data_IF_542475160346
#
_entry.id   IF_542475160346
#
_cell.length_a   1.000
_cell.length_b   1.000
_cell.length_c   1.000
_cell.angle_alpha   90.00
_cell.angle_beta   90.00
_cell.angle_gamma   90.00
#
_symmetry.space_group_name_H-M   'P 1'
#
loop_
_entity.id
_entity.type
_entity.pdbx_description
1 polymer ?
#
# COMPACT_ATOMS: atom_id res chain seq x y z
N UNK A 1 -34.04 2.33 -5.97
CA UNK A 1 -32.38 2.24 -5.87
C UNK A 1 -31.56 0.95 -6.50
N UNK A 2 -31.04 0.75 -8.14
CA UNK A 2 -30.80 0.09 -8.58
C UNK A 2 -29.80 -0.25 -8.19
N UNK A 3 -29.20 -1.89 -8.20
CA UNK A 3 -28.20 -2.44 -7.93
C UNK A 3 -26.86 -1.92 -8.58
N UNK A 4 -26.84 -1.35 -9.83
CA UNK A 4 -25.58 -0.71 -10.37
C UNK A 4 -25.29 0.70 -9.60
N UNK A 5 -26.21 1.52 -8.84
CA UNK A 5 -25.92 2.73 -8.41
C UNK A 5 -25.33 2.51 -7.33
N UNK A 6 -25.47 1.40 -6.44
CA UNK A 6 -25.22 1.08 -5.49
C UNK A 6 -23.20 0.40 -5.11
N UNK A 7 -23.00 -0.07 -6.53
CA UNK A 7 -21.89 -0.90 -6.86
C UNK A 7 -20.47 0.57 -7.17
N UNK A 8 -21.12 1.51 -7.81
CA UNK A 8 -20.51 2.48 -8.15
C UNK A 8 -20.51 3.07 -7.04
N UNK A 9 -20.96 3.76 -5.94
CA UNK A 9 -21.13 4.44 -4.90
C UNK A 9 -19.97 3.84 -3.79
N UNK A 10 -19.74 2.51 -4.26
CA UNK A 10 -18.67 1.78 -2.93
C UNK A 10 -17.31 1.76 -3.78
N UNK A 11 -17.21 1.54 -4.57
CA UNK A 11 -16.03 1.97 -5.42
C UNK A 11 -15.41 3.40 -5.32
N UNK A 12 -16.08 3.90 -5.27
CA UNK A 12 -16.10 5.79 -4.83
C UNK A 12 -15.79 6.47 -3.66
N UNK A 13 -15.74 5.37 -2.76
CA UNK A 13 -15.56 4.88 -1.38
C UNK A 13 -13.98 4.54 -1.06
N UNK A 14 -13.67 3.54 -1.79
CA UNK A 14 -12.56 2.90 -2.06
C UNK A 14 -11.37 3.81 -2.33
N UNK A 15 -12.19 4.52 -3.84
CA UNK A 15 -11.12 5.58 -3.79
C UNK A 15 -10.39 6.54 -3.35
N UNK A 16 -11.62 7.30 -2.31
CA UNK A 16 -11.59 8.49 -1.12
C UNK A 16 -10.49 7.87 -0.55
N UNK A 17 -10.86 6.99 0.28
CA UNK A 17 -9.89 5.79 1.12
C UNK A 17 -8.12 5.94 1.05
N UNK A 18 -8.28 5.85 0.00
CA UNK A 18 -6.32 5.50 -1.14
C UNK A 18 -6.43 7.09 -1.21
N UNK A 19 -6.61 8.18 -1.60
CA UNK A 19 -6.37 9.04 -1.69
C UNK A 19 -5.92 10.01 -0.46
N UNK A 20 -6.72 9.60 0.49
CA UNK A 20 -6.16 9.89 1.94
C UNK A 20 -5.22 9.40 2.26
N UNK A 21 -5.21 8.11 2.10
CA UNK A 21 -3.71 7.29 2.58
C UNK A 21 -2.68 8.05 1.69
N UNK A 22 -2.67 8.26 1.26
CA UNK A 22 -1.81 8.76 0.00
C UNK A 22 -1.35 10.06 0.04
N UNK A 23 -2.25 10.71 1.02
CA UNK A 23 -1.93 12.26 1.51
C UNK A 23 -0.98 11.89 2.81
N UNK A 24 -1.62 10.98 3.65
CA UNK A 24 -1.05 11.06 4.75
C UNK A 24 0.37 10.40 4.62
N UNK A 25 0.55 9.56 3.79
CA UNK A 25 2.22 8.91 3.47
C UNK A 25 3.01 10.19 3.06
N UNK A 26 2.26 11.09 2.33
CA UNK A 26 3.42 12.43 1.40
C UNK A 26 3.40 13.06 3.03
N UNK A 27 2.41 13.17 3.56
CA UNK A 27 3.30 14.43 5.01
C UNK A 27 3.92 13.48 6.22
N UNK A 28 3.88 12.58 6.11
CA UNK A 28 5.00 11.73 6.37
C UNK A 28 5.91 11.21 5.91
N UNK A 29 6.15 11.66 4.75
CA UNK A 29 7.64 11.67 3.60
C UNK A 29 8.17 13.08 4.19
N UNK A 30 7.89 14.28 4.52
CA UNK A 30 8.12 15.45 4.60
C UNK A 30 8.53 15.44 5.66
N UNK A 31 7.77 15.24 7.26
CA UNK A 31 8.19 14.91 8.33
C UNK A 31 9.56 14.14 8.67
N UNK A 32 9.43 13.08 7.67
CA UNK A 32 10.45 12.16 8.09
C UNK A 32 12.37 12.98 7.01
N UNK A 33 12.30 13.36 6.79
CA UNK A 33 13.25 14.12 5.70
C UNK A 33 13.54 16.00 6.67
N UNK A 34 12.71 15.90 7.37
CA UNK A 34 12.82 17.01 8.31
C UNK A 34 13.71 16.65 9.45
N UNK A 35 13.28 15.06 9.80
CA UNK A 35 13.77 14.47 11.47
C UNK A 35 15.11 14.70 10.73
N UNK A 36 15.69 13.92 9.38
CA UNK A 36 17.25 13.22 9.15
C UNK A 36 17.57 15.29 9.04
N UNK A 37 17.12 16.25 8.81
CA UNK A 37 18.00 17.26 8.68
C UNK A 37 18.46 18.09 10.24
N UNK A 38 17.52 17.51 11.12
CA UNK A 38 17.60 18.23 12.10
C UNK A 38 18.11 17.50 13.31
N UNK A 39 18.78 16.25 13.24
CA UNK A 39 19.53 15.00 13.42
C UNK A 39 20.54 15.49 14.80
N UNK A 40 20.07 15.68 15.91
CA UNK A 40 21.24 16.26 16.93
C UNK A 40 22.46 15.42 17.16
N UNK A 41 24.02 15.64 17.36
CA UNK A 41 24.56 14.52 17.89
C UNK A 41 24.60 13.94 19.31
N UNK A 42 24.84 12.56 18.92
CA UNK A 42 24.27 11.49 19.88
C UNK A 42 25.76 12.52 21.32
N UNK A 43 25.16 12.29 22.83
CA UNK A 43 25.88 12.80 23.94
C UNK A 43 26.95 11.82 23.97
N UNK A 44 26.97 10.45 23.95
CA UNK A 44 27.76 9.81 24.50
C UNK A 44 27.72 8.11 23.58
N UNK A 45 28.34 7.42 23.61
CA UNK A 45 28.33 6.30 22.73
C UNK A 45 27.23 5.27 23.24
N UNK A 46 26.62 5.00 23.69
CA UNK A 46 25.41 4.31 24.26
C UNK A 46 24.00 4.85 23.66
N UNK A 47 24.23 6.76 23.63
CA UNK A 47 22.78 7.45 23.31
C UNK A 47 23.37 7.23 21.73
N UNK A 48 24.33 7.36 21.10
CA UNK A 48 25.05 7.17 19.49
C UNK A 48 24.25 5.60 18.61
N UNK A 49 24.48 4.43 19.94
CA UNK A 49 24.20 3.07 19.10
C UNK A 49 22.31 3.62 20.03
N UNK A 50 22.07 3.96 20.47
CA UNK A 50 20.36 3.90 20.07
C UNK A 50 19.72 4.57 19.58
N UNK A 51 20.55 5.72 19.16
CA UNK A 51 19.88 6.54 17.64
C UNK A 51 20.67 6.09 16.70
N UNK A 52 21.32 5.18 16.33
CA UNK A 52 21.90 4.62 15.03
C UNK A 52 20.48 3.45 14.60
N UNK A 53 19.98 2.58 15.59
CA UNK A 53 19.11 1.93 15.66
C UNK A 53 17.54 2.12 15.35
N UNK A 54 17.50 3.54 15.84
CA UNK A 54 15.88 4.75 15.67
C UNK A 54 15.99 4.93 13.88
N UNK A 55 17.38 5.21 13.49
CA UNK A 55 17.66 5.93 11.72
C UNK A 55 17.34 4.44 11.59
N UNK A 56 18.12 3.31 11.63
CA UNK A 56 17.58 2.50 11.01
C UNK A 56 16.19 1.84 10.87
N UNK A 57 15.70 2.00 11.86
CA UNK A 57 13.93 1.73 11.63
C UNK A 57 12.95 2.36 10.54
N UNK A 58 13.35 3.78 11.32
CA UNK A 58 12.97 4.95 10.17
C UNK A 58 13.40 4.55 8.99
N UNK A 59 14.57 4.48 8.73
CA UNK A 59 14.31 4.03 7.25
C UNK A 59 13.50 3.03 7.07
N UNK A 60 13.61 1.72 7.12
CA UNK A 60 12.90 0.72 7.06
C UNK A 60 11.23 1.00 6.92
N UNK A 61 10.94 1.36 7.62
CA UNK A 61 9.36 2.09 7.57
C UNK A 61 9.14 2.64 6.47
N UNK A 62 9.99 3.88 6.27
CA UNK A 62 9.99 4.85 5.26
C UNK A 62 9.95 4.00 3.43
N UNK A 63 10.63 2.78 3.52
CA UNK A 63 10.76 2.19 2.44
C UNK A 63 9.42 1.23 2.04
N UNK A 64 9.52 1.36 3.25
CA UNK A 64 8.13 0.57 3.35
C UNK A 64 6.44 1.83 2.75
N UNK A 65 6.52 3.09 3.39
CA UNK A 65 5.63 3.63 2.93
C UNK A 65 5.75 4.17 1.71
N UNK A 66 7.28 4.33 0.83
CA UNK A 66 7.15 4.82 -0.49
C UNK A 66 7.19 3.07 -1.25
N UNK A 67 6.77 1.98 -1.04
CA UNK A 67 6.30 0.92 -1.33
C UNK A 67 4.31 0.62 -1.67
N UNK A 68 4.41 1.17 -0.42
CA UNK A 68 2.61 1.60 -0.32
C UNK A 68 2.06 2.62 -0.98
N UNK A 69 2.80 3.58 -1.56
CA UNK A 69 2.90 5.02 -2.14
C UNK A 69 2.60 4.16 -3.62
N UNK A 70 3.85 3.47 -4.01
CA UNK A 70 3.71 3.24 -5.55
C UNK A 70 2.25 2.34 -5.67
N UNK A 71 1.84 1.09 -4.22
CA UNK A 71 0.84 0.30 -5.06
C UNK A 71 -0.26 1.45 -5.02
N UNK A 72 -0.46 2.60 -4.07
CA UNK A 72 -1.58 2.80 -4.40
C UNK A 72 -1.70 3.88 -5.45
N UNK A 73 -0.76 4.42 -5.93
CA UNK A 73 -1.03 5.48 -7.76
C UNK A 73 -1.10 4.35 -8.83
N UNK A 74 -0.52 2.76 -8.82
CA UNK A 74 -0.80 1.81 -9.51
C UNK A 74 -2.48 1.95 -9.28
N UNK A 75 -2.91 1.56 -7.98
CA UNK A 75 -4.81 1.02 -7.64
C UNK A 75 -5.60 2.75 -8.17
N UNK A 76 -4.69 3.79 -8.00
CA UNK A 76 -5.63 5.28 -8.52
C UNK A 76 -4.88 5.12 -10.57
N UNK A 77 -4.34 4.93 -10.86
CA UNK A 77 -3.77 4.85 -12.09
C UNK A 77 -5.15 4.02 -12.89
N UNK A 78 -5.54 2.40 -12.24
CA UNK A 78 -6.12 1.74 -12.51
C UNK A 78 -8.09 2.09 -12.45
N UNK A 79 -8.00 2.77 -11.89
CA UNK A 79 -9.44 3.53 -11.43
C UNK A 79 -9.41 4.74 -12.38
N UNK A 80 -8.64 5.30 -13.10
CA UNK A 80 -8.63 6.36 -14.19
C UNK A 80 -8.67 5.48 -15.32
N UNK A 81 -8.31 3.98 -15.75
CA UNK A 81 -8.72 3.41 -16.60
C UNK A 81 -10.00 2.52 -16.52
N UNK A 82 -10.54 2.50 -15.95
CA UNK A 82 -12.06 1.53 -15.83
C UNK A 82 -11.77 0.67 -15.42
N UNK A 83 -10.14 -0.02 -15.40
CA UNK A 83 -10.45 -1.48 -14.60
C UNK A 83 -9.68 -2.25 -13.18
N UNK A 84 -10.10 -1.06 -12.60
CA UNK A 84 -9.87 -1.17 -11.17
C UNK A 84 -11.07 -2.19 -10.89
N UNK A 85 -10.71 -3.04 -9.90
CA UNK A 85 -10.97 -4.08 -9.40
C UNK A 85 -11.26 -5.62 -10.65
N UNK A 86 -10.30 -5.62 -11.07
CA UNK A 86 -10.19 -6.82 -12.38
C UNK A 86 -8.88 -7.56 -11.86
N UNK A 87 -8.86 -9.08 -11.38
CA UNK A 87 -8.08 -9.72 -11.50
C UNK A 87 -6.61 -10.01 -12.68
N UNK A 88 -5.68 -9.52 -11.92
CA UNK A 88 -4.53 -9.21 -13.07
C UNK A 88 -3.72 -10.32 -13.88
N UNK A 89 -4.23 -12.11 -13.36
CA UNK A 89 -4.23 -13.26 -13.68
C UNK A 89 -5.42 -13.62 -15.02
N UNK A 90 -6.46 -13.80 -14.33
CA UNK A 90 -7.69 -14.41 -14.79
C UNK A 90 -8.60 -13.03 -15.60
N UNK A 91 -8.59 -11.71 -15.13
CA UNK A 91 -9.56 -10.92 -15.71
C UNK A 91 -10.85 -10.62 -15.14
N UNK A 92 -11.39 -11.59 -14.06
CA UNK A 92 -12.35 -11.76 -13.52
C UNK A 92 -12.29 -10.62 -12.86
N UNK A 93 -13.90 -10.41 -12.63
CA UNK A 93 -14.17 -9.55 -11.41
C UNK A 93 -13.40 -9.24 -9.85
N UNK A 94 -12.89 -9.19 -9.28
CA UNK A 94 -12.53 -8.94 -7.62
C UNK A 94 -13.84 -8.58 -6.31
N UNK A 95 -14.37 -9.45 -5.91
CA UNK A 95 -15.43 -9.22 -5.11
C UNK A 95 -15.11 -7.78 -4.41
N UNK A 96 -16.21 -6.42 -4.06
CA UNK A 96 -16.21 -5.92 -3.81
C UNK A 96 -15.59 -5.58 -2.27
N UNK A 97 -16.26 -6.32 -1.37
CA UNK A 97 -15.96 -6.98 -0.13
C UNK A 97 -14.65 -6.87 0.19
N UNK A 98 -13.90 -8.28 -0.93
CA UNK A 98 -12.50 -7.85 -0.82
C UNK A 98 -11.52 -6.80 -1.21
N UNK A 99 -12.12 -5.79 -2.00
CA UNK A 99 -11.52 -4.51 -2.45
C UNK A 99 -11.56 -3.52 -1.54
N UNK A 100 -12.86 -3.66 -0.89
CA UNK A 100 -13.06 -2.47 0.90
C UNK A 100 -12.42 -3.10 1.74
N UNK A 101 -11.44 -4.45 2.18
CA UNK A 101 -11.37 -5.00 2.74
C UNK A 101 -9.45 -4.88 2.45
N UNK A 102 -9.42 -5.55 1.09
CA UNK A 102 -7.77 -5.09 0.56
C UNK A 102 -7.50 -4.06 -0.56
N UNK A 103 -7.36 -2.49 -0.79
CA UNK A 103 -7.97 -2.01 -1.73
C UNK A 103 -6.88 -1.83 -2.44
N UNK A 104 -5.89 -3.07 -2.30
CA UNK A 104 -4.41 -2.79 -3.11
C UNK A 104 -4.42 -4.17 -3.61
N UNK A 105 -5.59 -5.02 -3.25
CA UNK A 105 -5.47 -6.76 -4.17
C UNK A 105 -5.33 -6.47 -5.70
N UNK A 106 -4.72 -7.08 -6.28
CA UNK A 106 -4.62 -7.40 -7.54
C UNK A 106 -5.12 -8.50 -8.38
N UNK A 107 -5.03 -9.40 -7.33
CA UNK A 107 -5.56 -11.08 -8.00
C UNK A 107 -7.18 -11.11 -6.54
N UNK A 108 -7.68 -12.39 -7.71
CA UNK A 108 -9.35 -12.80 -7.03
C UNK A 108 -8.64 -13.52 -6.26
N UNK A 109 -9.53 -14.39 -5.42
CA UNK A 109 -9.47 -15.23 -4.22
C UNK A 109 -8.52 -16.39 -4.58
N UNK A 110 -9.30 -16.85 -5.28
CA UNK A 110 -8.95 -18.14 -6.50
C UNK A 110 -7.17 -18.14 -7.15
N UNK A 111 -7.05 -17.12 -7.69
CA UNK A 111 -5.53 -16.70 -8.45
C UNK A 111 -4.63 -16.44 -7.06
N UNK A 112 -4.93 -16.37 -5.87
CA UNK A 112 -4.18 -15.84 -4.66
C UNK A 112 -3.86 -16.98 -4.01
N UNK A 113 -5.16 -17.76 -3.98
CA UNK A 113 -4.88 -19.58 -2.93
C UNK A 113 -3.96 -20.01 -4.13
N UNK A 114 -3.96 -19.96 -5.39
CA UNK A 114 -3.13 -20.56 -6.35
C UNK A 114 -1.68 -20.46 -6.43
N UNK A 115 -1.55 -19.04 -5.84
CA UNK A 115 -0.17 -18.66 -5.87
C UNK A 115 0.58 -18.86 -4.52
N UNK A 116 -0.28 -19.25 -3.26
CA UNK A 116 0.49 -19.52 -2.30
C UNK A 116 0.30 -21.03 -1.88
N UNK A 117 -0.17 -21.67 -2.66
CA UNK A 117 -0.30 -23.24 -2.80
C UNK A 117 1.21 -23.77 -2.68
N UNK A 118 2.05 -24.43 -1.36
CA UNK A 118 2.83 -24.93 -1.78
C UNK A 118 3.20 -26.20 -2.26
N UNK A 119 4.01 -25.83 -3.82
CA UNK A 119 4.99 -26.64 -4.38
C UNK A 119 5.06 -26.15 -5.74
N UNK A 120 5.19 -24.82 -6.08
CA UNK A 120 5.36 -23.78 -7.14
C UNK A 120 6.53 -23.16 -7.05
N UNK A 121 6.78 -22.71 -5.79
CA UNK A 121 8.28 -21.89 -5.73
C UNK A 121 9.48 -22.60 -5.45
N UNK A 122 9.32 -23.56 -6.39
CA UNK A 122 10.64 -24.89 -5.84
C UNK A 122 11.94 -24.33 -6.76
N UNK A 123 12.00 -23.09 -7.56
CA UNK A 123 13.13 -22.41 -8.42
C UNK A 123 12.66 -21.25 -8.48
N UNK A 124 13.32 -20.43 -7.83
CA UNK A 124 13.63 -19.03 -8.40
C UNK A 124 15.32 -18.21 -6.99
#
# INVERSE_FOLDING_TARGET
MNSAEVLSSDLDLVRRSLLVQKSEILNKHMEFKNLQHSSAKATDEADAVVQDLQDNLNIQLHERDQFSLLLIDKALSKFADGTYGLCECCADVIDVRRLKARPLATLCIACMEDQEAPGKHLFQ
#
